data_IF_207611210911
#
_entry.id   IF_207611210911
#
_cell.length_a   1.000
_cell.length_b   1.000
_cell.length_c   1.000
_cell.angle_alpha   90.00
_cell.angle_beta   90.00
_cell.angle_gamma   90.00
#
_symmetry.space_group_name_H-M   'P 1'
#
loop_
_entity.id
_entity.type
_entity.pdbx_description
1 polymer ?
#
# COMPACT_ATOMS: atom_id res chain seq x y z
N UNK A 1 -12.78 1.58 -14.80
CA UNK A 1 -11.14 1.48 -14.30
C UNK A 1 -10.26 2.62 -14.51
N UNK A 2 -9.87 3.74 -13.38
CA UNK A 2 -8.90 4.47 -13.71
C UNK A 2 -7.79 3.95 -13.92
N UNK A 3 -7.07 5.05 -13.83
CA UNK A 3 -5.44 5.36 -13.98
C UNK A 3 -4.49 4.87 -12.65
N UNK A 4 -3.64 4.23 -12.81
CA UNK A 4 -3.06 4.12 -11.29
C UNK A 4 -1.75 5.14 -11.55
N UNK A 5 -1.36 6.30 -11.03
CA UNK A 5 -0.76 7.37 -10.73
C UNK A 5 0.45 7.39 -9.42
N UNK A 6 1.46 7.95 -10.06
CA UNK A 6 2.38 8.19 -8.47
C UNK A 6 1.97 9.36 -8.45
N UNK A 7 1.45 9.45 -6.99
CA UNK A 7 0.88 10.66 -6.35
C UNK A 7 2.00 10.89 -5.53
N UNK A 8 3.30 10.61 -5.04
CA UNK A 8 4.57 10.94 -4.61
C UNK A 8 5.72 10.39 -4.85
N UNK A 9 6.60 10.72 -5.61
CA UNK A 9 7.61 9.75 -5.72
C UNK A 9 8.87 10.04 -5.08
N UNK A 10 10.09 9.61 -5.48
CA UNK A 10 11.29 9.78 -5.04
C UNK A 10 11.85 10.72 -4.27
N UNK A 11 11.95 10.90 -3.17
CA UNK A 11 12.77 12.24 -2.36
C UNK A 11 11.33 13.55 -2.68
N UNK A 12 10.21 12.44 -2.72
CA UNK A 12 9.22 13.50 -2.59
C UNK A 12 8.74 14.99 -1.14
N UNK A 13 8.07 15.76 -1.59
CA UNK A 13 8.29 16.54 -0.86
C UNK A 13 7.65 16.56 0.25
N UNK A 14 6.80 15.88 0.33
CA UNK A 14 5.82 15.46 2.08
C UNK A 14 6.85 14.55 3.23
N UNK A 15 6.92 13.64 2.63
CA UNK A 15 7.15 12.35 3.39
C UNK A 15 7.89 11.40 3.23
N UNK A 16 8.54 11.78 1.74
CA UNK A 16 9.52 11.02 1.34
C UNK A 16 11.26 11.45 1.68
N UNK A 17 11.11 11.22 2.71
CA UNK A 17 12.57 11.85 3.17
C UNK A 17 13.70 10.88 3.81
N UNK A 18 14.89 11.12 4.24
CA UNK A 18 15.93 10.30 4.65
C UNK A 18 15.58 8.80 4.10
N UNK A 19 14.90 7.91 5.43
CA UNK A 19 14.88 6.43 5.27
C UNK A 19 13.94 6.20 4.26
N UNK A 20 12.93 7.00 3.92
CA UNK A 20 11.47 6.71 3.06
C UNK A 20 12.11 7.34 1.63
N UNK A 21 13.48 8.08 1.59
CA UNK A 21 13.66 8.09 0.00
C UNK A 21 12.91 7.57 -1.26
N UNK A 22 13.53 6.52 -1.04
CA UNK A 22 12.69 5.63 -2.04
C UNK A 22 11.29 5.06 -2.25
N UNK A 23 10.58 5.57 -1.60
CA UNK A 23 8.93 5.45 -1.13
C UNK A 23 8.15 5.33 -2.66
N UNK A 24 7.22 4.77 -2.75
CA UNK A 24 6.26 5.62 -3.94
C UNK A 24 4.66 5.81 -3.31
N UNK A 25 3.88 6.38 -3.48
CA UNK A 25 2.44 6.01 -2.90
C UNK A 25 1.94 6.46 -4.60
N UNK A 26 0.95 5.17 -4.42
CA UNK A 26 0.29 4.92 -5.79
C UNK A 26 -1.63 5.51 -5.71
N UNK A 27 -1.58 6.21 -6.28
CA UNK A 27 -3.36 6.28 -6.43
C UNK A 27 -3.77 5.73 -7.76
N UNK A 28 -4.98 5.59 -7.69
CA UNK A 28 -6.41 5.41 -8.93
C UNK A 28 -7.05 6.48 -9.02
N UNK A 29 -6.59 7.87 -10.20
CA UNK A 29 -7.26 9.08 -10.66
C UNK A 29 -8.18 8.41 -11.85
N UNK A 30 -9.42 9.53 -11.59
CA UNK A 30 -9.85 9.23 -13.08
C UNK A 30 -10.68 10.82 -12.93
N UNK A 31 -10.37 11.88 -14.17
CA UNK A 31 -10.87 13.03 -14.71
C UNK A 31 -10.26 13.89 -13.41
N UNK A 32 -8.97 13.78 -12.71
CA UNK A 32 -8.29 14.76 -12.13
C UNK A 32 -8.70 14.32 -10.08
N UNK A 33 -9.33 13.38 -10.31
CA UNK A 33 -9.89 13.04 -8.95
C UNK A 33 -9.59 11.57 -8.75
N UNK A 34 -9.07 11.51 -7.27
CA UNK A 34 -8.86 10.14 -6.47
C UNK A 34 -9.80 9.42 -5.81
N UNK A 35 -11.00 9.84 -6.08
CA UNK A 35 -12.52 9.50 -4.92
C UNK A 35 -13.74 9.84 -5.73
N UNK A 36 -14.95 9.40 -5.31
CA UNK A 36 -16.06 9.65 -6.60
C UNK A 36 -16.74 10.44 -4.67
N UNK A 37 -18.31 11.09 -4.52
CA UNK A 37 -18.90 11.29 -3.85
C UNK A 37 -18.09 12.20 -2.90
N UNK A 38 -18.06 12.13 -1.59
CA UNK A 38 -17.58 13.07 -0.93
C UNK A 38 -16.51 13.29 -0.28
N UNK A 39 -15.87 11.87 -0.59
CA UNK A 39 -14.40 11.55 0.01
C UNK A 39 -14.21 11.19 1.23
N UNK A 40 -15.37 10.97 2.13
CA UNK A 40 -15.62 10.80 3.30
C UNK A 40 -15.77 9.69 4.14
N UNK A 41 -16.20 8.44 2.81
CA UNK A 41 -15.41 6.95 3.31
C UNK A 41 -14.64 6.51 2.54
N UNK A 42 -14.12 5.16 2.62
CA UNK A 42 -12.68 4.54 2.21
C UNK A 42 -13.46 3.82 0.99
N UNK A 43 -14.92 3.42 0.90
CA UNK A 43 -15.31 2.85 -0.14
C UNK A 43 -15.24 4.40 -1.60
N UNK A 44 -15.21 5.28 -0.85
CA UNK A 44 -15.29 6.87 -2.19
C UNK A 44 -13.91 6.48 -3.37
N UNK A 45 -13.30 5.98 -2.59
CA UNK A 45 -11.54 6.26 -3.15
C UNK A 45 -11.17 5.21 -4.43
N UNK A 46 -11.11 5.36 -5.24
CA UNK A 46 -11.17 4.18 -6.07
C UNK A 46 -10.02 3.18 -6.47
N UNK A 47 -8.87 3.38 -5.52
CA UNK A 47 -7.92 2.52 -4.95
C UNK A 47 -8.44 1.50 -4.26
N UNK A 48 -8.88 1.93 -3.22
CA UNK A 48 -9.18 1.36 -2.39
C UNK A 48 -10.19 -0.22 -2.33
N UNK A 49 -9.47 -1.24 -1.81
CA UNK A 49 -9.99 -2.64 -2.26
C UNK A 49 -9.41 -3.33 -3.42
N UNK A 50 -8.32 -2.31 -4.06
CA UNK A 50 -8.34 -3.20 -5.36
C UNK A 50 -7.07 -4.01 -4.80
N UNK A 51 -6.52 -4.56 -6.16
CA UNK A 51 -5.81 -5.76 -5.61
C UNK A 51 -4.29 -5.33 -6.28
N UNK A 52 -3.52 -5.57 -5.04
CA UNK A 52 -1.99 -5.40 -5.13
C UNK A 52 -1.29 -6.74 -5.57
N UNK A 53 -0.55 -6.48 -6.27
CA UNK A 53 0.43 -7.40 -7.01
C UNK A 53 1.93 -7.25 -6.22
N UNK A 54 2.29 -8.47 -6.66
CA UNK A 54 4.15 -8.47 -6.04
C UNK A 54 4.86 -7.88 -7.60
N UNK A 55 5.92 -7.09 -6.96
CA UNK A 55 6.63 -5.92 -7.91
C UNK A 55 7.53 -7.34 -8.27
N UNK A 56 8.11 -8.08 -7.86
CA UNK A 56 9.34 -9.15 -8.73
C UNK A 56 8.59 -10.33 -7.93
N UNK A 57 10.12 -11.22 -8.83
CA UNK A 57 9.56 -12.42 -7.90
C UNK A 57 10.32 -12.09 -6.69
N UNK A 58 10.23 -13.34 -5.74
CA UNK A 58 11.03 -13.43 -4.09
C UNK A 58 9.98 -14.19 -3.46
N UNK A 59 10.47 -13.90 -1.93
CA UNK A 59 10.34 -14.79 -0.61
C UNK A 59 9.84 -13.61 0.37
N UNK A 60 8.49 -14.36 0.82
CA UNK A 60 7.82 -12.59 1.74
C UNK A 60 8.65 -13.10 3.18
N UNK A 61 9.20 -12.21 3.64
CA UNK A 61 10.00 -12.63 4.75
C UNK A 61 9.39 -11.92 6.19
N UNK A 62 8.51 -10.99 5.49
CA UNK A 62 7.65 -10.38 6.47
C UNK A 62 6.04 -9.54 6.07
N UNK A 63 5.30 -10.20 7.35
CA UNK A 63 3.66 -9.77 7.06
C UNK A 63 3.02 -9.47 8.57
N UNK A 64 2.40 -7.96 8.42
CA UNK A 64 1.22 -7.60 9.35
C UNK A 64 0.13 -8.00 8.46
N UNK A 65 -1.03 -8.14 9.26
CA UNK A 65 -2.46 -8.42 8.22
C UNK A 65 -3.65 -7.94 8.93
N UNK A 66 -3.23 -7.63 10.79
CA UNK A 66 -4.41 -7.09 11.68
C UNK A 66 -4.56 -6.04 11.82
N UNK A 67 -3.82 -4.90 11.08
CA UNK A 67 -4.10 -3.30 11.46
C UNK A 67 -5.46 -2.88 10.96
N UNK A 68 -6.50 -2.54 11.72
CA UNK A 68 -7.44 -2.25 11.09
C UNK A 68 -7.48 -0.70 10.30
N UNK A 69 -8.40 -0.14 9.23
CA UNK A 69 -7.80 0.93 8.57
C UNK A 69 -8.40 1.82 9.49
N UNK A 70 -7.82 3.43 9.31
CA UNK A 70 -8.06 4.45 9.54
C UNK A 70 -9.19 5.12 9.15
N UNK A 71 -10.01 5.81 9.72
CA UNK A 71 -11.13 6.43 8.96
C UNK A 71 -10.16 7.89 8.16
N UNK A 72 -11.02 8.40 7.39
CA UNK A 72 -10.67 9.30 6.57
C UNK A 72 -10.10 10.88 7.15
N UNK A 73 -9.32 10.94 6.78
CA UNK A 73 -8.21 12.15 7.98
C UNK A 73 -7.39 12.08 9.05
N UNK A 74 -7.76 10.38 9.52
CA UNK A 74 -6.75 9.85 10.95
C UNK A 74 -5.59 9.13 10.45
N UNK A 75 -4.90 9.00 11.37
CA UNK A 75 -4.00 7.83 10.94
C UNK A 75 -3.42 7.21 12.41
N UNK A 76 -2.82 6.17 12.03
CA UNK A 76 -1.96 5.39 13.42
C UNK A 76 -0.65 4.88 13.37
N UNK A 77 -0.16 6.34 14.16
CA UNK A 77 1.12 6.29 14.10
C UNK A 77 1.99 5.69 14.71
N UNK A 78 0.76 4.69 15.73
CA UNK A 78 1.99 3.51 16.57
C UNK A 78 2.51 2.40 15.62
N UNK A 79 1.33 2.18 14.43
CA UNK A 79 2.38 1.40 13.38
C UNK A 79 2.12 1.79 12.31
N UNK A 80 2.92 2.51 12.15
CA UNK A 80 3.39 3.12 11.00
C UNK A 80 3.51 2.70 9.61
N UNK A 81 3.43 1.67 9.27
CA UNK A 81 3.36 1.15 8.29
C UNK A 81 2.13 0.51 7.64
N UNK A 82 0.87 0.21 8.83
CA UNK A 82 0.20 -0.70 9.15
C UNK A 82 0.18 -2.14 8.40
N UNK A 83 -0.58 -2.55 7.77
CA UNK A 83 -0.85 -3.84 7.04
C UNK A 83 0.26 -3.69 6.24
N UNK A 84 1.24 -4.86 6.07
CA UNK A 84 2.25 -4.90 5.55
C UNK A 84 2.84 -6.02 4.99
N UNK A 85 3.78 -6.42 3.91
CA UNK A 85 4.46 -7.24 3.16
C UNK A 85 5.62 -7.08 2.45
N UNK A 86 6.40 -7.87 3.25
CA UNK A 86 7.85 -7.11 3.10
C UNK A 86 8.40 -8.43 2.10
N UNK A 87 9.13 -8.66 0.97
CA UNK A 87 9.61 -9.07 -0.40
C UNK A 87 11.26 -9.36 -0.64
N UNK A 88 11.62 -10.08 -0.13
CA UNK A 88 13.10 -10.35 -0.21
C UNK A 88 13.38 -10.89 -1.86
N UNK A 89 14.07 -10.03 -3.05
CA UNK A 89 13.97 -10.35 -4.02
C UNK A 89 15.05 -11.37 -4.49
N UNK A 90 16.38 -10.57 -4.45
CA UNK A 90 17.87 -11.47 -3.85
C UNK A 90 18.51 -10.57 -2.51
N UNK A 91 20.06 -10.85 -2.62
CA UNK A 91 20.59 -10.09 -1.33
C UNK A 91 20.86 -8.83 -1.43
N UNK A 92 20.14 -7.96 -0.66
CA UNK A 92 20.06 -6.71 -0.52
C UNK A 92 19.11 -6.02 -1.05
N UNK A 93 18.24 -6.76 -1.76
CA UNK A 93 17.49 -6.31 -2.48
C UNK A 93 15.78 -6.33 -2.27
N UNK A 94 15.20 -5.46 -1.42
CA UNK A 94 13.51 -5.60 -0.85
C UNK A 94 12.56 -4.91 -1.46
N UNK A 95 11.31 -5.08 -1.27
CA UNK A 95 10.26 -4.33 -1.61
C UNK A 95 9.41 -4.69 -0.37
N UNK A 96 8.88 -3.27 0.47
CA UNK A 96 8.02 -3.21 1.32
C UNK A 96 6.37 -2.76 0.68
N UNK A 97 5.54 -3.14 0.60
CA UNK A 97 3.93 -3.08 0.32
C UNK A 97 3.30 -2.48 1.63
N UNK A 98 2.87 -1.29 1.91
CA UNK A 98 2.18 -0.55 2.62
C UNK A 98 1.06 -0.54 3.17
N UNK A 99 0.58 0.00 4.00
CA UNK A 99 -1.43 0.32 4.11
C UNK A 99 -2.67 -0.41 3.43
N UNK A 100 -1.88 -1.83 3.41
CA UNK A 100 -2.49 -2.75 2.90
C UNK A 100 -4.01 -3.23 3.86
N UNK A 101 -5.13 -3.71 3.04
CA UNK A 101 -6.45 -3.68 3.56
C UNK A 101 -6.34 -5.30 5.03
N UNK A 102 -7.02 -4.56 6.04
CA UNK A 102 -6.92 -5.71 7.42
C UNK A 102 -7.57 -7.47 6.99
N UNK A 103 -6.59 -8.19 6.64
CA UNK A 103 -6.89 -9.56 6.93
C UNK A 103 -7.31 -9.84 5.20
N UNK A 104 -6.79 -8.80 4.23
CA UNK A 104 -6.66 -9.06 2.80
C UNK A 104 -5.45 -10.15 2.10
N UNK A 105 -4.20 -10.42 3.23
CA UNK A 105 -3.78 -11.32 2.68
C UNK A 105 -3.44 -12.55 2.46
N UNK A 106 -3.27 -12.49 1.16
CA UNK A 106 -3.53 -13.85 0.47
C UNK A 106 -1.99 -14.90 0.25
N UNK A 107 -1.09 -14.61 1.00
CA UNK A 107 0.29 -15.05 1.31
C UNK A 107 0.74 -15.01 2.57
N UNK A 108 1.85 -15.98 3.21
CA UNK A 108 2.52 -16.02 4.18
C UNK A 108 4.12 -15.68 4.45
N UNK A 109 4.44 -15.66 5.83
CA UNK A 109 5.84 -15.25 5.75
C UNK A 109 6.68 -17.28 5.40
N UNK A 110 7.83 -16.95 4.68
CA UNK A 110 8.10 -18.29 4.10
C UNK A 110 7.75 -18.64 2.26
N UNK A 111 6.49 -18.09 1.98
CA UNK A 111 5.89 -18.43 0.37
C UNK A 111 6.69 -17.44 -0.43
N UNK A 112 6.90 -17.73 -1.29
CA UNK A 112 7.19 -17.73 -2.76
C UNK A 112 6.44 -16.98 -3.78
N UNK A 113 6.68 -15.77 -3.76
CA UNK A 113 5.94 -14.98 -4.77
C UNK A 113 6.47 -14.56 -6.40
N UNK A 114 5.45 -14.88 -7.59
CA UNK A 114 5.81 -14.15 -8.84
C UNK A 114 5.78 -12.74 -9.06
N UNK A 115 6.56 -12.58 -9.76
CA UNK A 115 6.07 -10.95 -10.84
C UNK A 115 4.71 -10.75 -10.72
N UNK A 116 3.80 -10.21 -10.60
CA UNK A 116 2.43 -9.65 -10.89
C UNK A 116 1.64 -10.89 -10.27
N UNK A 117 1.65 -11.27 -9.29
CA UNK A 117 1.03 -12.52 -8.39
C UNK A 117 0.40 -11.42 -7.88
N UNK A 118 -1.21 -11.48 -7.56
CA UNK A 118 -1.98 -11.13 -6.33
C UNK A 118 -1.52 -11.33 -5.15
N UNK A 119 -1.52 -10.68 -4.04
CA UNK A 119 -1.01 -11.14 -2.91
C UNK A 119 -1.71 -10.09 -1.76
N UNK A 120 -2.56 -9.27 -2.17
CA UNK A 120 -2.83 -8.69 -0.94
C UNK A 120 -4.53 -7.44 -1.46
N UNK A 121 -4.74 -6.81 -1.12
CA UNK A 121 -5.70 -5.09 -1.40
C UNK A 121 -5.31 -4.05 -0.94
N UNK A 122 -5.16 -2.96 -1.37
CA UNK A 122 -5.00 -1.53 -0.68
C UNK A 122 -6.18 -1.15 0.60
N UNK A 123 -6.07 -1.00 1.45
CA UNK A 123 -6.44 -0.60 2.81
C UNK A 123 -6.22 1.06 2.80
N UNK A 124 -6.06 1.15 4.41
CA UNK A 124 -5.96 2.59 4.88
C UNK A 124 -5.27 2.34 6.00
N UNK A 125 -4.52 1.24 6.27
CA UNK A 125 -4.30 1.31 7.62
C UNK A 125 -2.74 2.18 8.01
N UNK A 126 -2.67 2.02 9.18
CA UNK A 126 -1.11 2.82 9.47
C UNK A 126 -1.14 4.10 9.62
N UNK A 127 0.04 4.60 9.11
CA UNK A 127 0.28 6.38 8.86
C UNK A 127 -0.33 6.71 7.52
N UNK A 128 -1.55 6.37 7.18
CA UNK A 128 -2.18 6.73 5.96
C UNK A 128 -3.37 7.54 6.08
N UNK A 129 -4.01 8.62 5.74
CA UNK A 129 -5.11 9.63 6.29
C UNK A 129 -5.68 9.19 4.88
N UNK A 130 -5.73 8.64 3.69
CA UNK A 130 -6.67 8.60 2.88
C UNK A 130 -5.86 7.17 2.44
N UNK A 131 -6.93 6.46 1.68
CA UNK A 131 -6.33 5.06 0.45
C UNK A 131 -5.00 5.65 -0.84
N UNK A 132 -4.21 4.64 -0.43
CA UNK A 132 -2.63 4.88 -1.65
C UNK A 132 -2.51 3.42 -1.48
#
# INVERSE_FOLDING_TARGET
MGKWKIAQGYNGPHTHKDQYQFALDFVVEDDGKTYQGSGQQLEDYFCYGQWVIAPGDGIVVTLENNVSDNRIGEVNALQNWGNTIVIKHTEGLYSQLSHLLAGSSLVRVGDFVYRGQVIARVGNSGRSPEPH
#
